data_IF_935187011762
#
_entry.id   IF_935187011762
#
_cell.length_a   1.000
_cell.length_b   1.000
_cell.length_c   1.000
_cell.angle_alpha   90.00
_cell.angle_beta   90.00
_cell.angle_gamma   90.00
#
_symmetry.space_group_name_H-M   'P 1'
#
loop_
_entity.id
_entity.type
_entity.pdbx_description
1 polymer ?
#
# COMPACT_ATOMS: atom_id res chain seq x y z
N UNK A 1 -10.11 6.50 -3.16
CA UNK A 1 -9.51 7.41 -1.35
C UNK A 1 -10.61 8.71 -0.92
N UNK A 2 -10.97 9.21 -2.05
CA UNK A 2 -12.35 10.71 -2.13
C UNK A 2 -13.47 10.06 -1.86
N UNK A 3 -13.68 8.99 -2.24
CA UNK A 3 -14.88 8.34 -2.07
C UNK A 3 -15.29 7.95 -0.32
N UNK A 4 -14.57 7.45 0.35
CA UNK A 4 -14.13 7.27 1.57
C UNK A 4 -14.06 8.16 2.75
N UNK A 5 -13.81 9.64 2.39
CA UNK A 5 -13.49 11.01 2.77
C UNK A 5 -14.97 11.20 3.97
N UNK A 6 -15.80 11.68 2.82
CA UNK A 6 -17.00 12.22 3.22
C UNK A 6 -17.54 11.09 4.52
N UNK A 7 -17.66 9.48 4.48
CA UNK A 7 -18.32 8.82 4.86
C UNK A 7 -17.35 8.89 6.52
N UNK A 8 -15.96 8.83 6.21
CA UNK A 8 -15.24 8.75 7.02
C UNK A 8 -15.18 10.11 8.30
N UNK A 9 -15.64 11.14 7.50
CA UNK A 9 -16.11 12.70 8.45
C UNK A 9 -17.01 12.19 8.89
N UNK A 10 -18.13 11.99 8.47
CA UNK A 10 -19.76 11.47 8.85
C UNK A 10 -19.57 10.39 10.26
N UNK A 11 -18.55 9.57 9.86
CA UNK A 11 -18.85 8.35 11.29
C UNK A 11 -17.85 8.67 12.73
N UNK A 12 -16.32 9.66 12.17
CA UNK A 12 -15.20 9.60 12.90
C UNK A 12 -15.38 11.48 13.93
N UNK A 13 -17.07 12.09 13.09
CA UNK A 13 -16.73 13.45 13.31
C UNK A 13 -15.32 14.09 13.45
N UNK A 14 -14.82 13.79 12.04
CA UNK A 14 -13.31 14.47 12.30
C UNK A 14 -12.72 15.56 11.19
N UNK A 15 -12.18 16.20 11.19
CA UNK A 15 -11.75 17.44 10.09
C UNK A 15 -11.38 16.47 9.37
N UNK A 16 -11.87 16.86 7.57
CA UNK A 16 -11.30 16.66 6.40
C UNK A 16 -10.13 16.91 6.21
N UNK A 17 -8.97 17.63 7.06
CA UNK A 17 -7.61 17.55 7.14
C UNK A 17 -6.90 16.60 7.93
N UNK A 18 -7.90 15.53 8.52
CA UNK A 18 -7.16 14.38 9.25
C UNK A 18 -7.16 13.59 8.69
N UNK A 19 -8.42 12.88 7.58
CA UNK A 19 -8.25 11.76 6.98
C UNK A 19 -7.22 12.30 5.96
N UNK A 20 -6.86 13.34 5.15
CA UNK A 20 -5.63 14.30 4.62
C UNK A 20 -4.53 13.94 4.89
N UNK A 21 -4.13 13.88 6.63
CA UNK A 21 -2.78 13.36 7.06
C UNK A 21 -2.35 11.88 7.02
N UNK A 22 -4.09 10.81 7.40
CA UNK A 22 -3.64 9.64 7.27
C UNK A 22 -3.50 9.54 5.57
N UNK A 23 -3.75 9.87 4.67
CA UNK A 23 -3.81 9.50 3.25
C UNK A 23 -2.07 9.80 3.08
N UNK A 24 -1.68 10.58 3.24
CA UNK A 24 -0.42 11.18 3.37
C UNK A 24 0.65 10.63 4.03
N UNK A 25 0.10 10.17 5.23
CA UNK A 25 1.07 9.26 5.49
C UNK A 25 1.34 7.81 5.04
N UNK A 26 -0.08 7.20 4.46
CA UNK A 26 0.15 6.45 3.40
C UNK A 26 0.97 6.39 2.67
N UNK A 27 0.75 7.49 1.46
CA UNK A 27 1.67 7.91 0.61
C UNK A 27 3.07 7.91 0.83
N UNK A 28 3.70 8.63 1.65
CA UNK A 28 4.89 8.72 2.41
C UNK A 28 5.24 7.32 2.67
N UNK A 29 4.54 6.32 3.46
CA UNK A 29 5.29 5.18 3.74
C UNK A 29 5.08 4.21 2.84
N UNK A 30 4.57 4.30 2.32
CA UNK A 30 4.40 3.37 0.77
C UNK A 30 5.76 3.57 0.10
N UNK A 31 5.69 5.16 -0.23
CA UNK A 31 7.13 5.60 -1.39
C UNK A 31 8.14 5.50 -0.55
N UNK A 32 8.44 5.70 1.09
CA UNK A 32 9.62 5.07 1.84
C UNK A 32 10.19 3.73 1.88
N UNK A 33 8.81 3.27 2.14
CA UNK A 33 8.98 1.84 2.10
C UNK A 33 9.65 1.05 0.66
N UNK A 34 8.84 2.02 -0.68
CA UNK A 34 9.40 1.42 -2.09
C UNK A 34 10.92 1.56 -1.97
N UNK A 35 11.47 2.49 -1.83
CA UNK A 35 12.79 3.26 -2.02
C UNK A 35 13.77 2.42 -0.92
N UNK A 36 13.36 2.58 0.38
CA UNK A 36 14.33 1.68 1.65
C UNK A 36 14.29 0.23 1.14
N UNK A 37 13.18 -0.58 0.52
CA UNK A 37 13.79 -1.90 0.31
C UNK A 37 14.39 -2.11 -0.67
N UNK A 38 13.84 -1.27 -1.96
CA UNK A 38 15.13 -1.35 -3.27
C UNK A 38 16.96 -0.88 -2.74
N UNK A 39 17.03 -0.34 -1.82
CA UNK A 39 18.51 -0.16 -1.34
C UNK A 39 18.93 -1.15 -0.29
N UNK A 40 18.01 -1.47 0.62
CA UNK A 40 18.77 -2.15 2.05
C UNK A 40 18.61 -3.80 1.80
N UNK A 41 17.58 -4.49 0.86
CA UNK A 41 17.38 -5.62 0.90
C UNK A 41 17.57 -6.62 -0.19
N UNK A 42 18.49 -7.57 0.51
CA UNK A 42 18.84 -8.46 -0.52
C UNK A 42 18.07 -9.38 -1.06
N UNK A 43 18.41 -9.57 -2.56
CA UNK A 43 17.14 -9.85 -3.75
C UNK A 43 16.61 -11.75 -2.63
N UNK A 44 17.30 -11.77 -2.07
CA UNK A 44 17.17 -13.12 -1.34
C UNK A 44 16.07 -13.09 -0.36
N UNK A 45 15.88 -12.07 0.24
CA UNK A 45 14.86 -11.48 1.22
C UNK A 45 13.59 -11.33 0.81
N UNK A 46 13.46 -11.12 -0.40
CA UNK A 46 11.74 -10.03 -1.02
C UNK A 46 11.10 -11.10 -0.71
N UNK A 47 11.03 -12.58 -0.64
CA UNK A 47 10.18 -13.49 -0.39
C UNK A 47 8.50 -13.61 0.90
N UNK A 48 9.93 -13.37 2.40
CA UNK A 48 10.08 -13.25 3.37
C UNK A 48 9.58 -11.81 3.67
N UNK A 49 9.83 -10.71 3.03
CA UNK A 49 9.57 -8.88 3.28
C UNK A 49 7.96 -9.21 2.56
N UNK A 50 7.62 -9.95 1.71
CA UNK A 50 6.23 -9.97 1.03
C UNK A 50 5.59 -10.84 1.85
N UNK A 51 5.76 -11.62 3.04
CA UNK A 51 4.89 -12.59 3.43
C UNK A 51 4.39 -11.51 4.75
N UNK A 52 5.53 -10.88 5.31
CA UNK A 52 5.29 -9.86 6.11
C UNK A 52 4.80 -8.70 5.51
N UNK A 53 4.69 -7.96 4.37
CA UNK A 53 3.68 -6.83 4.39
C UNK A 53 2.30 -7.56 3.64
N UNK A 54 2.05 -8.51 3.14
CA UNK A 54 1.41 -9.36 3.52
C UNK A 54 -0.24 -9.32 4.60
N UNK A 55 0.76 -9.81 5.74
CA UNK A 55 0.01 -10.19 6.73
C UNK A 55 -0.13 -8.38 7.05
N UNK A 56 0.85 -7.74 7.15
CA UNK A 56 0.34 -6.26 7.54
C UNK A 56 -0.93 -5.55 6.72
N UNK A 57 -0.63 -5.62 4.99
CA UNK A 57 -1.99 -5.89 4.61
C UNK A 57 -3.33 -6.29 5.43
N UNK A 58 -3.57 -7.32 5.90
CA UNK A 58 -4.52 -7.95 6.29
C UNK A 58 -4.74 -7.28 7.32
N UNK A 59 -3.96 -7.38 8.18
CA UNK A 59 -3.61 -6.94 9.58
C UNK A 59 -4.51 -5.55 9.76
N UNK A 60 -4.00 -4.35 8.35
CA UNK A 60 -4.59 -3.31 8.53
C UNK A 60 -5.73 -2.92 7.79
N UNK A 61 -6.28 -3.47 6.99
CA UNK A 61 -7.43 -4.13 6.29
C UNK A 61 -8.58 -4.02 7.75
N UNK A 62 -8.30 -4.85 8.54
CA UNK A 62 -8.93 -5.62 9.33
C UNK A 62 -8.83 -4.44 10.79
N UNK A 63 -7.79 -3.77 11.16
CA UNK A 63 -8.00 -2.32 11.79
C UNK A 63 -8.36 -1.17 11.23
N UNK A 64 -8.46 -0.84 10.00
CA UNK A 64 -8.79 0.07 9.48
C UNK A 64 -10.52 -0.35 9.60
N UNK A 65 -10.94 -1.23 9.25
CA UNK A 65 -12.31 -1.65 9.63
C UNK A 65 -12.87 -1.36 11.08
N UNK A 66 -12.30 -1.53 12.15
CA UNK A 66 -12.80 -1.69 13.42
C UNK A 66 -12.70 0.10 14.04
N UNK A 67 -11.48 0.81 13.24
CA UNK A 67 -10.67 2.11 13.63
C UNK A 67 -12.02 3.15 14.25
N UNK A 68 -12.24 3.25 15.16
CA UNK A 68 -12.99 4.50 15.67
C UNK A 68 -12.97 5.67 16.48
N UNK A 69 -11.40 5.92 16.05
CA UNK A 69 -10.54 6.98 16.39
C UNK A 69 -9.36 7.36 15.27
N UNK A 70 -9.38 8.85 15.17
CA UNK A 70 -8.64 9.44 14.36
C UNK A 70 -7.10 8.73 14.61
N UNK A 71 -6.61 8.77 15.59
CA UNK A 71 -5.22 8.06 15.84
C UNK A 71 -5.24 6.49 15.68
N UNK A 72 -5.95 5.53 15.38
CA UNK A 72 -6.12 4.39 15.06
C UNK A 72 -5.98 4.75 13.13
N UNK A 73 -6.77 5.40 12.59
CA UNK A 73 -6.91 5.50 11.11
C UNK A 73 -5.32 6.46 11.01
N UNK A 74 -4.67 6.86 11.20
CA UNK A 74 -3.55 6.92 10.68
C UNK A 74 -2.66 5.96 11.14
N UNK A 75 -2.67 5.39 12.29
CA UNK A 75 -1.85 4.01 12.80
C UNK A 75 -1.90 3.01 11.45
N UNK A 76 -3.67 2.49 11.80
CA UNK A 76 -3.49 1.50 10.26
C UNK A 76 -3.28 2.28 9.26
N UNK A 77 -3.47 3.29 8.66
CA UNK A 77 -3.05 3.93 6.92
C UNK A 77 -1.69 3.55 7.37
N UNK A 78 -0.98 4.48 7.86
CA UNK A 78 0.44 3.83 8.46
C UNK A 78 1.32 2.49 8.19
N UNK A 79 0.03 1.51 8.58
CA UNK A 79 0.87 -0.05 8.68
C UNK A 79 0.48 -0.24 7.06
N UNK A 80 -0.69 0.20 6.99
CA UNK A 80 -1.23 -0.07 5.29
C UNK A 80 -0.36 0.42 4.21
N UNK A 81 0.50 1.56 4.34
CA UNK A 81 1.52 2.36 3.37
C UNK A 81 2.53 1.20 3.38
N UNK A 82 3.44 1.04 4.88
CA UNK A 82 4.68 -0.43 4.60
C UNK A 82 3.89 -1.34 4.09
N UNK A 83 2.89 -1.91 3.97
CA UNK A 83 2.26 -3.26 3.79
C UNK A 83 2.51 -3.42 2.49
N UNK A 84 1.95 -2.47 1.86
CA UNK A 84 1.94 -2.23 0.07
C UNK A 84 2.99 -2.17 -0.29
N UNK A 85 4.15 -0.92 -0.09
CA UNK A 85 5.24 -1.06 -0.50
C UNK A 85 6.37 -2.26 -0.27
N UNK A 86 5.41 -3.11 0.35
CA UNK A 86 6.65 -4.78 0.22
C UNK A 86 5.37 -5.04 -0.41
N UNK A 87 4.58 -5.36 -0.97
CA UNK A 87 4.35 -6.24 -1.52
C UNK A 87 4.46 -5.92 -3.37
N UNK A 88 4.64 -4.36 -3.55
CA UNK A 88 4.94 -3.72 -4.83
C UNK A 88 6.11 -3.94 -5.17
N UNK A 89 7.13 -4.51 -3.92
CA UNK A 89 8.71 -4.46 -4.49
C UNK A 89 8.81 -5.77 -4.87
N UNK A 90 8.30 -6.77 -4.17
CA UNK A 90 8.16 -8.18 -4.65
C UNK A 90 7.76 -8.04 -5.91
N UNK A 91 6.60 -8.03 -5.89
CA UNK A 91 5.82 -7.99 -7.40
C UNK A 91 6.80 -7.56 -8.82
N UNK A 92 7.18 -6.20 -8.87
CA UNK A 92 7.95 -5.89 -9.72
C UNK A 92 9.15 -6.83 -10.03
N UNK A 93 9.93 -6.81 -8.27
CA UNK A 93 11.25 -8.34 -8.91
C UNK A 93 10.87 -9.43 -9.92
N UNK A 94 9.56 -10.16 -8.78
CA UNK A 94 9.17 -11.52 -9.73
C UNK A 94 9.05 -10.96 -11.24
N UNK A 95 8.12 -9.94 -11.56
CA UNK A 95 8.04 -9.65 -13.06
C UNK A 95 9.36 -9.33 -13.70
N UNK A 96 10.03 -8.63 -13.15
CA UNK A 96 11.56 -8.56 -13.97
C UNK A 96 12.24 -9.90 -13.96
N UNK A 97 11.75 -10.94 -12.87
CA UNK A 97 12.64 -12.05 -13.26
C UNK A 97 12.02 -12.76 -14.17
N UNK A 98 10.53 -12.77 -14.19
CA UNK A 98 10.07 -13.80 -15.03
C UNK A 98 10.14 -13.28 -16.60
N UNK A 99 10.46 -12.19 -17.42
CA UNK A 99 10.85 -11.55 -18.64
C UNK A 99 12.15 -11.03 -18.66
N UNK A 100 13.31 -11.65 -18.70
CA UNK A 100 14.78 -11.36 -18.79
C UNK A 100 14.96 -10.58 -20.18
N UNK A 101 14.14 -10.40 -21.35
CA UNK A 101 14.40 -10.24 -22.59
C UNK A 101 13.54 -8.70 -22.71
N UNK A 102 12.48 -8.80 -21.86
CA UNK A 102 11.92 -7.62 -21.79
C UNK A 102 10.79 -6.69 -20.64
N UNK A 103 12.08 -6.41 -19.95
CA UNK A 103 11.64 -6.01 -18.46
C UNK A 103 10.91 -5.03 -18.56
N UNK A 104 11.03 -4.04 -19.30
CA UNK A 104 9.91 -3.33 -19.46
C UNK A 104 8.75 -3.31 -19.75
N UNK A 105 8.25 -4.30 -20.61
CA UNK A 105 7.29 -4.71 -20.83
C UNK A 105 6.25 -5.41 -19.69
N UNK A 106 6.83 -6.29 -18.83
CA UNK A 106 6.85 -7.09 -17.61
C UNK A 106 6.59 -6.13 -16.69
N UNK A 107 7.10 -5.20 -16.41
CA UNK A 107 7.20 -4.23 -15.48
C UNK A 107 5.70 -2.69 -16.41
N UNK A 108 5.95 -2.68 -17.41
CA UNK A 108 3.99 -2.05 -17.51
C UNK A 108 3.05 -2.79 -17.31
N UNK A 109 3.09 -4.03 -18.05
CA UNK A 109 1.75 -4.65 -17.49
C UNK A 109 1.68 -5.18 -15.94
N UNK A 110 2.44 -4.76 -15.05
CA UNK A 110 2.62 -4.88 -13.46
C UNK A 110 2.02 -3.81 -12.85
N UNK A 111 2.40 -2.59 -13.65
CA UNK A 111 2.07 -1.03 -13.39
C UNK A 111 0.49 -1.16 -13.72
N UNK A 112 -0.39 -1.92 -15.41
CA UNK A 112 -1.24 -1.65 -15.36
C UNK A 112 -2.32 -2.31 -14.73
N UNK A 113 -1.74 -3.93 -14.12
CA UNK A 113 -2.63 -4.28 -12.70
C UNK A 113 -2.52 -3.57 -11.89
N UNK A 114 -1.56 -2.96 -11.15
CA UNK A 114 -1.86 -2.25 -9.97
C UNK A 114 -2.73 -1.19 -10.40
N UNK A 115 -3.00 -0.53 -11.85
CA UNK A 115 -3.67 0.61 -11.78
C UNK A 115 -4.79 0.43 -11.68
N UNK A 116 -5.66 -0.64 -12.36
CA UNK A 116 -6.63 -1.42 -13.13
C UNK A 116 -7.57 -2.41 -11.89
N UNK A 117 -7.21 -1.61 -10.17
CA UNK A 117 -8.06 -2.01 -9.36
C UNK A 117 -8.88 -1.20 -9.23
N UNK A 118 -9.12 -0.32 -9.62
CA UNK A 118 -10.52 1.10 -9.75
C UNK A 118 -11.66 1.11 -10.60
N UNK A 119 -11.35 0.44 -11.43
CA UNK A 119 -13.17 -0.04 -12.18
C UNK A 119 -14.07 -0.83 -10.95
N UNK A 120 -13.46 -1.74 -10.73
CA UNK A 120 -14.74 -2.65 -10.10
C UNK A 120 -15.65 -2.19 -8.93
N UNK A 121 -15.39 -0.92 -7.94
CA UNK A 121 -16.17 0.01 -6.96
C UNK A 121 -17.10 1.14 -7.72
N UNK A 122 -17.50 1.13 -9.12
CA UNK A 122 -18.45 1.79 -9.22
C UNK A 122 -19.83 1.55 -9.36
#
# INVERSE_FOLDING_TARGET
>A
WTLFVRPLEEALHSSTAEVQLAFSAFVTLQTGSVLGLGLLVPTHLHHRATMVGAGCLLAALLGLSAAQNLQALVIWAALMGVGVGLVYNFAMSVSVRCAPQHRGLAAGITAAGYGSGTPLSI
#
